data_IF_771174105135
#
_entry.id   IF_771174105135
#
_cell.length_a   1.000
_cell.length_b   1.000
_cell.length_c   1.000
_cell.angle_alpha   90.00
_cell.angle_beta   90.00
_cell.angle_gamma   90.00
#
_symmetry.space_group_name_H-M   'P 1'
#
loop_
_entity.id
_entity.type
_entity.pdbx_description
1 polymer ?
#
# COMPACT_ATOMS: atom_id res chain seq x y z
N UNK A 1 -16.04 -7.98 -67.79
CA UNK A 1 -16.78 -9.06 -67.58
C UNK A 1 -16.05 -9.65 -66.82
N UNK A 2 -16.84 -9.93 -65.40
CA UNK A 2 -17.75 -9.82 -64.73
C UNK A 2 -17.47 -9.54 -62.91
N UNK A 3 -17.54 -7.98 -63.10
CA UNK A 3 -18.73 -7.77 -62.26
C UNK A 3 -18.98 -8.23 -60.86
N UNK A 4 -19.03 -8.24 -59.77
CA UNK A 4 -19.61 -8.22 -58.52
C UNK A 4 -19.48 -7.73 -57.15
N UNK A 5 -19.76 -6.58 -57.30
CA UNK A 5 -20.41 -5.62 -55.99
C UNK A 5 -20.71 -6.57 -54.43
N UNK A 6 -20.29 -5.99 -53.88
CA UNK A 6 -21.04 -5.79 -52.45
C UNK A 6 -20.95 -5.30 -51.53
N UNK A 7 -20.94 -3.53 -50.93
CA UNK A 7 -21.39 -3.04 -50.13
C UNK A 7 -20.35 -3.60 -48.95
N UNK A 8 -19.71 -1.64 -48.75
CA UNK A 8 -19.55 -1.15 -47.32
C UNK A 8 -20.34 -1.17 -46.59
N UNK A 9 -20.43 -1.71 -45.29
CA UNK A 9 -21.25 -1.40 -43.76
C UNK A 9 -20.88 -0.53 -43.35
N UNK A 10 -21.21 0.63 -43.54
CA UNK A 10 -21.31 2.11 -42.83
C UNK A 10 -22.21 1.46 -41.54
N UNK A 11 -21.51 1.77 -40.55
CA UNK A 11 -22.22 1.45 -39.31
C UNK A 11 -22.69 3.38 -38.93
N UNK A 12 -23.64 3.63 -38.98
CA UNK A 12 -24.25 4.54 -38.95
C UNK A 12 -24.19 4.91 -37.28
N UNK A 13 -23.26 6.04 -36.90
CA UNK A 13 -23.12 6.18 -35.68
C UNK A 13 -24.02 7.76 -35.15
N UNK A 14 -25.24 7.59 -35.32
CA UNK A 14 -25.50 8.72 -34.81
C UNK A 14 -26.49 8.36 -33.66
N UNK A 15 -26.18 9.26 -32.53
CA UNK A 15 -27.29 9.86 -31.87
C UNK A 15 -28.45 9.26 -31.03
N UNK A 16 -28.30 8.36 -30.31
CA UNK A 16 -28.75 8.15 -28.82
C UNK A 16 -27.95 7.34 -28.16
N UNK A 17 -27.93 8.48 -27.14
CA UNK A 17 -27.60 8.52 -25.28
C UNK A 17 -26.86 9.53 -24.66
N UNK A 18 -27.12 10.41 -25.22
CA UNK A 18 -26.60 12.03 -24.65
C UNK A 18 -27.62 12.28 -24.42
N UNK A 19 -28.62 12.04 -23.50
CA UNK A 19 -29.85 12.78 -22.30
C UNK A 19 -29.15 13.37 -21.66
N UNK A 20 -28.91 14.75 -21.78
CA UNK A 20 -28.46 15.66 -20.36
C UNK A 20 -29.68 15.82 -19.41
N UNK A 21 -29.48 15.50 -18.39
CA UNK A 21 -30.82 15.14 -17.37
C UNK A 21 -31.25 16.75 -17.32
N UNK A 22 -32.15 17.33 -17.41
CA UNK A 22 -33.02 18.49 -17.41
C UNK A 22 -32.80 18.80 -16.26
N UNK A 23 -32.46 20.52 -16.04
CA UNK A 23 -32.07 21.19 -15.01
C UNK A 23 -33.35 21.27 -13.92
N UNK A 24 -33.24 20.71 -12.94
CA UNK A 24 -34.72 20.52 -12.08
C UNK A 24 -34.81 21.97 -11.74
N UNK A 25 -36.04 22.96 -11.66
CA UNK A 25 -35.92 24.40 -11.00
C UNK A 25 -35.60 24.30 -9.55
N UNK A 26 -35.15 24.70 -9.08
CA UNK A 26 -34.78 25.62 -7.82
C UNK A 26 -36.17 25.93 -7.14
N UNK A 27 -36.73 25.32 -6.42
CA UNK A 27 -37.89 26.44 -5.66
C UNK A 27 -37.18 26.57 -3.90
N UNK A 28 -37.04 27.59 -4.07
CA UNK A 28 -37.01 28.07 -2.45
C UNK A 28 -37.39 27.64 -1.43
N UNK A 29 -36.91 27.05 -0.63
CA UNK A 29 -37.66 26.62 0.60
C UNK A 29 -36.85 26.96 1.70
N UNK A 30 -37.46 28.16 2.51
CA UNK A 30 -36.60 28.76 3.57
C UNK A 30 -36.26 27.95 4.87
N UNK A 31 -34.76 28.99 4.77
CA UNK A 31 -33.92 28.51 6.20
C UNK A 31 -34.92 27.96 7.33
N UNK A 32 -34.72 27.04 7.89
CA UNK A 32 -35.24 27.07 9.75
C UNK A 32 -36.02 25.58 9.72
N UNK A 33 -35.22 24.82 9.67
CA UNK A 33 -35.70 23.31 10.19
C UNK A 33 -34.65 22.57 10.60
N UNK A 34 -33.94 22.53 11.60
CA UNK A 34 -33.14 21.77 12.01
C UNK A 34 -32.37 21.50 13.41
N UNK A 35 -33.40 21.53 14.34
CA UNK A 35 -32.92 21.20 15.59
C UNK A 35 -34.28 20.96 16.31
N UNK A 36 -34.26 20.55 17.42
CA UNK A 36 -35.34 19.54 18.20
C UNK A 36 -35.91 18.35 17.72
N UNK A 37 -35.97 17.62 18.08
CA UNK A 37 -36.69 17.35 19.72
C UNK A 37 -36.24 15.86 19.87
N UNK A 38 -35.61 15.90 21.27
CA UNK A 38 -35.89 15.00 22.88
C UNK A 38 -35.05 16.13 23.82
N UNK A 39 -35.85 16.67 24.28
CA UNK A 39 -35.42 17.49 25.51
C UNK A 39 -36.62 17.24 26.20
N UNK A 40 -36.78 16.20 27.14
CA UNK A 40 -38.69 16.10 27.75
C UNK A 40 -38.21 17.32 29.43
N UNK A 41 -38.94 18.15 30.00
CA UNK A 41 -39.43 19.26 30.52
C UNK A 41 -39.22 18.79 31.77
N UNK A 42 -38.84 19.39 32.72
CA UNK A 42 -38.73 19.45 34.39
C UNK A 42 -40.51 20.04 34.86
N UNK A 43 -41.50 19.11 35.32
CA UNK A 43 -42.47 19.57 35.41
C UNK A 43 -42.98 18.97 36.79
N UNK A 44 -42.31 19.94 38.24
CA UNK A 44 -42.71 19.31 39.12
C UNK A 44 -44.36 19.61 39.80
N UNK A 45 -45.24 18.24 39.96
CA UNK A 45 -45.92 18.54 40.60
C UNK A 45 -46.00 17.49 41.66
N UNK A 46 -46.08 17.96 43.24
CA UNK A 46 -45.79 17.36 44.56
C UNK A 46 -47.88 16.51 44.25
N UNK A 47 -48.18 15.09 44.53
CA UNK A 47 -49.11 14.79 45.28
C UNK A 47 -48.96 12.96 46.19
N UNK A 48 -48.66 13.47 47.02
CA UNK A 48 -48.63 12.22 48.17
C UNK A 48 -48.75 10.98 48.19
N UNK A 49 -47.85 9.83 48.94
CA UNK A 49 -48.51 8.79 49.65
C UNK A 49 -47.82 7.24 48.11
N UNK A 50 -47.76 6.60 49.27
CA UNK A 50 -47.30 5.84 50.17
C UNK A 50 -45.81 5.71 50.08
N UNK A 51 -45.04 5.29 51.09
CA UNK A 51 -43.76 4.48 51.16
C UNK A 51 -43.86 3.09 50.94
N UNK A 52 -43.22 2.59 49.97
CA UNK A 52 -43.15 1.16 49.79
C UNK A 52 -41.52 0.81 50.13
N UNK A 53 -41.51 0.01 51.37
CA UNK A 53 -40.39 0.02 51.60
C UNK A 53 -39.06 -0.65 50.13
N UNK A 54 -38.18 -0.39 49.95
CA UNK A 54 -37.11 -0.41 49.12
C UNK A 54 -36.75 -1.85 49.16
N UNK A 55 -36.32 -3.11 48.14
CA UNK A 55 -35.80 -4.53 48.72
C UNK A 55 -34.52 -3.90 48.06
N UNK A 56 -33.55 -4.24 49.22
CA UNK A 56 -32.02 -3.60 48.72
C UNK A 56 -31.49 -4.48 46.77
N UNK A 57 -30.94 -3.02 46.77
CA UNK A 57 -30.48 -3.52 45.19
C UNK A 57 -29.53 -4.41 45.32
N UNK A 58 -29.51 -5.99 44.35
CA UNK A 58 -28.21 -6.30 44.16
C UNK A 58 -27.26 -5.33 43.24
N UNK A 59 -26.19 -5.37 44.16
CA UNK A 59 -24.83 -5.05 42.80
C UNK A 59 -24.46 -5.79 41.40
N UNK A 60 -25.00 -5.13 39.95
CA UNK A 60 -24.64 -5.55 39.04
C UNK A 60 -23.21 -5.37 39.54
N UNK A 61 -22.44 -6.76 39.68
CA UNK A 61 -20.82 -6.85 39.31
C UNK A 61 -20.81 -6.21 37.77
N UNK A 62 -19.74 -5.13 37.75
CA UNK A 62 -19.30 -4.89 37.01
C UNK A 62 -17.93 -6.19 36.00
N UNK A 63 -18.19 -5.92 34.71
CA UNK A 63 -17.56 -7.36 34.56
C UNK A 63 -16.00 -6.82 34.54
N UNK A 64 -15.64 -7.68 35.31
CA UNK A 64 -13.83 -8.04 35.73
C UNK A 64 -13.08 -7.86 34.40
N UNK A 65 -12.45 -6.17 33.75
CA UNK A 65 -11.67 -6.58 32.86
C UNK A 65 -10.36 -7.63 32.87
N UNK A 66 -10.62 -8.78 31.98
CA UNK A 66 -9.75 -10.05 31.48
C UNK A 66 -8.36 -9.02 31.64
N UNK A 67 -7.57 -9.50 32.38
CA UNK A 67 -5.97 -9.28 32.34
C UNK A 67 -5.74 -9.53 31.32
N UNK A 68 -4.97 -7.98 30.59
CA UNK A 68 -4.37 -7.91 29.53
C UNK A 68 -3.03 -8.87 29.59
N UNK A 69 -3.08 -9.65 28.78
CA UNK A 69 -1.90 -10.66 28.71
C UNK A 69 -0.62 -9.74 28.68
N UNK A 70 0.68 -10.04 28.79
CA UNK A 70 1.88 -9.86 28.07
C UNK A 70 1.72 -9.01 26.93
N UNK A 71 1.92 -7.55 26.96
CA UNK A 71 1.86 -7.03 25.79
C UNK A 71 2.88 -7.15 24.68
N UNK A 72 3.07 -7.69 23.71
CA UNK A 72 3.96 -8.21 22.32
C UNK A 72 4.19 -6.71 22.08
N UNK A 73 5.62 -6.37 21.67
CA UNK A 73 6.26 -4.86 21.04
C UNK A 73 7.08 -5.60 20.11
N UNK A 74 6.81 -5.05 19.11
CA UNK A 74 7.58 -5.24 17.59
C UNK A 74 8.18 -3.46 17.24
N UNK A 75 9.17 -3.68 16.49
CA UNK A 75 9.62 -1.89 16.12
C UNK A 75 9.60 -2.63 14.60
N UNK A 76 9.32 -2.23 13.59
CA UNK A 76 8.79 -2.38 12.33
C UNK A 76 9.19 -1.24 11.68
N UNK A 77 9.98 -1.15 10.24
CA UNK A 77 10.61 -0.10 9.35
C UNK A 77 10.59 -0.83 8.06
N UNK A 78 9.65 0.22 7.50
CA UNK A 78 9.29 0.47 5.85
C UNK A 78 10.31 1.39 5.26
N UNK A 79 10.59 0.21 3.91
CA UNK A 79 10.88 0.87 2.62
C UNK A 79 10.70 2.72 2.26
N UNK A 80 9.72 2.77 2.67
CA UNK A 80 8.78 4.36 2.57
C UNK A 80 9.14 5.58 3.41
N UNK A 81 9.51 6.80 2.51
CA UNK A 81 9.65 7.83 3.51
C UNK A 81 7.92 8.08 4.40
N UNK A 82 8.38 8.69 5.12
CA UNK A 82 7.00 9.16 5.69
C UNK A 82 5.93 9.92 5.40
N UNK A 83 6.07 10.67 4.04
CA UNK A 83 5.34 11.02 4.05
C UNK A 83 4.81 10.48 2.63
N UNK A 84 4.69 9.45 2.19
CA UNK A 84 4.42 8.62 1.08
C UNK A 84 3.49 7.64 1.74
N UNK A 85 2.23 7.72 0.46
CA UNK A 85 1.05 7.05 0.80
C UNK A 85 1.07 5.74 1.58
N UNK A 86 2.07 4.86 1.02
CA UNK A 86 1.95 3.10 1.87
C UNK A 86 3.09 2.96 2.71
N UNK A 87 3.47 4.33 3.07
CA UNK A 87 3.92 4.77 4.69
C UNK A 87 2.71 4.56 5.77
N UNK A 88 1.54 5.87 5.20
CA UNK A 88 0.72 5.92 6.46
C UNK A 88 -0.39 4.34 6.04
N UNK A 89 -0.48 4.26 5.39
CA UNK A 89 -1.06 2.78 5.05
C UNK A 89 -0.40 1.46 6.44
N UNK A 90 0.93 1.50 6.66
CA UNK A 90 1.25 0.57 7.28
C UNK A 90 1.19 1.16 8.36
N UNK A 91 0.95 2.73 9.05
CA UNK A 91 0.86 3.02 10.46
C UNK A 91 -0.49 2.52 10.73
N UNK A 92 -1.44 2.51 9.92
CA UNK A 92 -2.66 2.39 9.72
C UNK A 92 -2.93 0.90 9.97
N UNK A 93 -2.50 0.23 9.27
CA UNK A 93 -2.03 -1.16 9.45
C UNK A 93 -2.10 -1.89 10.79
N UNK A 94 -0.47 -1.26 11.57
CA UNK A 94 0.16 -0.91 12.73
C UNK A 94 -1.47 -1.10 13.89
N UNK A 95 -1.64 0.37 13.70
CA UNK A 95 -3.06 0.49 14.62
C UNK A 95 -4.18 -0.36 14.50
N UNK A 96 -4.12 -1.21 13.77
CA UNK A 96 -5.55 -1.94 13.44
C UNK A 96 -5.31 -3.54 13.66
N UNK A 97 -3.95 -3.69 13.37
CA UNK A 97 -3.80 -4.57 14.69
C UNK A 97 -3.70 -4.76 15.98
N UNK A 98 -3.26 -3.28 16.53
CA UNK A 98 -3.73 -3.25 17.77
C UNK A 98 -4.82 -3.07 18.20
N UNK A 99 -5.65 -2.82 17.48
CA UNK A 99 -7.02 -2.82 17.36
C UNK A 99 -7.95 -4.37 17.72
N UNK A 100 -7.51 -4.50 16.91
CA UNK A 100 -8.47 -6.16 16.90
C UNK A 100 -7.64 -7.25 17.67
N UNK A 101 -6.26 -7.33 18.47
CA UNK A 101 -5.87 -7.90 19.15
C UNK A 101 -6.11 -7.08 20.82
N UNK A 102 -6.80 -6.28 20.68
CA UNK A 102 -7.40 -5.57 22.15
C UNK A 102 -5.97 -4.82 22.69
N UNK A 103 -4.89 -4.60 22.14
CA UNK A 103 -3.45 -4.03 22.68
C UNK A 103 -2.86 -5.25 22.96
N UNK A 104 -2.85 -6.88 22.81
CA UNK A 104 -2.00 -7.84 23.16
C UNK A 104 -0.62 -7.65 22.38
N UNK A 105 -1.11 -7.39 21.06
CA UNK A 105 0.16 -6.88 19.74
C UNK A 105 0.38 -5.41 19.53
N UNK A 106 1.60 -4.83 19.84
CA UNK A 106 1.42 -3.33 19.69
C UNK A 106 3.07 -3.35 18.41
N UNK A 107 2.23 -3.20 16.97
CA UNK A 107 3.55 -3.25 16.38
C UNK A 107 4.19 -1.14 16.26
N UNK A 108 5.44 -1.06 16.05
CA UNK A 108 5.50 0.52 16.19
C UNK A 108 6.07 0.49 14.38
N UNK A 109 5.94 1.50 14.17
CA UNK A 109 6.05 1.68 12.47
C UNK A 109 7.11 2.54 12.31
N UNK A 110 8.05 2.54 11.58
CA UNK A 110 9.02 3.35 11.60
C UNK A 110 9.23 3.87 9.95
N UNK A 111 9.84 4.75 9.47
CA UNK A 111 9.73 5.42 8.28
C UNK A 111 11.34 4.54 7.67
N UNK A 112 11.38 4.71 6.49
CA UNK A 112 12.67 4.28 5.82
C UNK A 112 13.75 5.07 6.37
N UNK A 113 15.00 4.00 6.90
CA UNK A 113 15.91 4.92 7.66
C UNK A 113 16.32 5.27 8.98
N UNK A 114 14.98 5.14 9.70
CA UNK A 114 14.96 5.67 10.72
C UNK A 114 15.70 4.71 11.91
N UNK A 115 15.45 3.07 11.80
CA UNK A 115 16.06 2.36 13.05
C UNK A 115 17.57 2.08 12.10
N UNK A 116 17.41 1.92 11.18
CA UNK A 116 18.60 1.20 10.34
C UNK A 116 18.84 1.40 8.69
N UNK A 117 19.74 1.89 8.04
CA UNK A 117 19.97 1.73 6.36
C UNK A 117 18.88 0.99 5.80
N UNK A 118 18.05 1.49 4.85
CA UNK A 118 16.69 0.17 4.32
C UNK A 118 17.56 -0.54 3.62
N UNK A 119 18.84 -0.50 3.22
CA UNK A 119 19.04 -1.93 2.52
C UNK A 119 19.77 -2.90 3.77
N UNK A 120 20.06 -2.31 5.28
CA UNK A 120 20.63 -3.81 6.46
C UNK A 120 19.33 -3.63 6.79
N UNK A 121 18.16 -3.94 6.54
CA UNK A 121 16.58 -4.06 7.16
C UNK A 121 16.07 -5.95 7.75
N UNK A 122 16.94 -6.41 6.56
CA UNK A 122 16.74 -7.65 6.36
C UNK A 122 17.87 -8.69 7.93
N UNK A 123 18.82 -7.87 7.53
CA UNK A 123 19.96 -8.39 8.58
C UNK A 123 19.89 -7.73 9.90
N UNK A 124 19.33 -6.76 10.27
CA UNK A 124 18.42 -5.82 11.58
C UNK A 124 17.08 -7.39 11.86
N UNK A 125 16.40 -7.32 10.96
CA UNK A 125 15.01 -8.74 11.31
C UNK A 125 16.11 -9.47 11.68
N UNK A 126 16.79 -10.14 10.79
CA UNK A 126 17.95 -11.35 11.22
C UNK A 126 18.51 -11.48 12.94
N UNK A 127 18.92 -10.17 12.74
CA UNK A 127 19.57 -10.14 14.90
C UNK A 127 18.76 -9.49 15.72
N UNK A 128 17.26 -9.62 15.28
CA UNK A 128 16.08 -9.11 16.32
C UNK A 128 16.13 -7.76 16.80
N UNK A 129 16.97 -6.97 16.20
CA UNK A 129 16.99 -5.13 15.89
C UNK A 129 15.36 -4.74 15.67
N UNK A 130 14.87 -5.29 14.39
CA UNK A 130 13.91 -4.84 14.10
C UNK A 130 13.12 -6.26 14.26
N UNK A 131 11.57 -6.48 14.53
CA UNK A 131 11.25 -7.41 14.89
C UNK A 131 9.74 -7.46 13.87
N UNK A 132 9.73 -6.88 12.69
CA UNK A 132 8.93 -6.93 11.09
C UNK A 132 9.72 -5.61 10.69
N UNK A 133 9.76 -6.63 8.97
CA UNK A 133 10.11 -5.26 7.99
C UNK A 133 8.70 -5.66 6.81
N UNK A 134 8.88 -4.04 6.23
CA UNK A 134 8.10 -3.86 4.93
C UNK A 134 9.20 -3.23 4.04
N UNK A 135 9.33 -4.46 3.36
CA UNK A 135 10.25 -3.68 2.66
C UNK A 135 10.23 -4.54 1.25
N UNK A 136 10.80 -4.41 -0.40
CA UNK A 136 10.95 -4.56 -1.07
C UNK A 136 11.71 -6.15 -1.32
N UNK A 137 11.79 -6.78 -1.25
CA UNK A 137 12.60 -8.78 -1.21
C UNK A 137 13.59 -8.02 -2.16
N UNK A 138 13.72 -7.45 -3.39
CA UNK A 138 14.49 -7.45 -4.27
C UNK A 138 16.11 -6.72 -3.73
N UNK A 139 15.77 -5.99 -2.14
CA UNK A 139 16.66 -5.94 -1.74
C UNK A 139 17.88 -6.54 -1.42
N UNK A 140 17.27 -7.54 -1.08
CA UNK A 140 18.33 -9.09 -0.72
C UNK A 140 18.79 -9.58 -1.86
N UNK A 141 18.72 -9.52 -3.21
CA UNK A 141 18.90 -10.03 -4.59
C UNK A 141 20.74 -10.60 -4.32
N UNK A 142 21.33 -9.41 -3.65
CA UNK A 142 22.78 -9.74 -3.56
C UNK A 142 22.88 -11.17 -2.75
N UNK A 143 21.93 -11.48 -2.00
CA UNK A 143 21.89 -12.53 -1.03
C UNK A 143 21.67 -14.27 -1.79
N UNK A 144 20.39 -13.35 -2.42
CA UNK A 144 19.71 -15.04 -3.66
C UNK A 144 19.04 -14.34 -4.71
N UNK A 145 19.57 -14.18 -6.06
CA UNK A 145 18.55 -13.48 -7.07
C UNK A 145 17.57 -13.93 -7.41
N UNK A 146 16.90 -14.68 -7.00
CA UNK A 146 15.67 -15.43 -6.97
C UNK A 146 14.68 -14.19 -6.37
N UNK A 147 15.04 -13.40 -5.16
CA UNK A 147 14.31 -12.25 -4.87
C UNK A 147 13.77 -11.14 -5.60
N UNK A 148 14.95 -10.76 -6.38
CA UNK A 148 14.32 -9.76 -7.25
C UNK A 148 13.37 -10.53 -8.28
N UNK A 149 13.50 -11.67 -8.91
CA UNK A 149 12.77 -12.11 -10.09
C UNK A 149 11.50 -12.71 -9.82
N UNK A 150 11.29 -13.08 -8.07
CA UNK A 150 10.00 -13.47 -7.84
C UNK A 150 8.99 -11.87 -7.48
N UNK A 151 9.96 -10.90 -6.94
CA UNK A 151 9.13 -9.95 -6.34
C UNK A 151 8.76 -8.78 -7.17
N UNK A 152 9.32 -8.50 -8.64
CA UNK A 152 9.24 -7.56 -9.69
C UNK A 152 9.51 -8.27 -10.57
N UNK A 153 8.79 -9.14 -11.45
CA UNK A 153 8.58 -9.29 -12.71
C UNK A 153 8.56 -8.46 -13.92
N UNK A 154 9.56 -7.63 -14.50
CA UNK A 154 9.21 -6.50 -15.21
C UNK A 154 8.51 -6.79 -16.40
N UNK A 155 7.63 -6.52 -17.28
CA UNK A 155 6.07 -6.74 -17.58
C UNK A 155 5.16 -7.93 -17.49
N UNK A 156 5.60 -8.49 -16.49
CA UNK A 156 4.56 -9.96 -16.06
C UNK A 156 3.09 -9.67 -15.99
N UNK A 157 2.81 -8.20 -15.02
CA UNK A 157 1.59 -8.01 -14.89
C UNK A 157 0.87 -6.51 -15.25
N UNK A 158 -0.17 -6.34 -15.32
CA UNK A 158 -1.00 -4.97 -15.96
C UNK A 158 -1.64 -4.70 -14.75
N UNK A 159 -2.39 -5.46 -13.96
CA UNK A 159 -3.02 -5.31 -12.41
C UNK A 159 -2.71 -5.82 -11.31
N UNK A 160 -3.22 -5.75 -10.20
CA UNK A 160 -2.55 -5.70 -8.50
C UNK A 160 -3.13 -7.25 -8.62
N UNK A 161 -4.90 -7.27 -9.02
CA UNK A 161 -5.20 -8.72 -8.67
C UNK A 161 -4.55 -10.08 -9.26
N UNK A 162 -3.47 -9.71 -10.27
CA UNK A 162 -2.91 -11.00 -11.11
C UNK A 162 -2.09 -11.32 -10.20
N UNK A 163 -0.88 -10.43 -9.63
CA UNK A 163 0.12 -10.61 -8.93
C UNK A 163 -0.51 -10.96 -7.48
N UNK A 164 -1.51 -10.49 -7.22
CA UNK A 164 -2.48 -11.32 -5.95
C UNK A 164 -2.43 -12.80 -5.53
N UNK A 165 -3.14 -12.74 -7.16
CA UNK A 165 -3.81 -14.32 -7.66
C UNK A 165 -1.93 -15.30 -7.86
N UNK A 166 -1.09 -14.68 -8.30
CA UNK A 166 0.41 -15.77 -8.24
C UNK A 166 0.76 -15.94 -6.76
N UNK A 167 1.18 -14.54 -6.07
CA UNK A 167 1.20 -14.94 -4.87
C UNK A 167 0.47 -15.66 -3.55
N UNK A 168 -1.14 -15.53 -3.67
CA UNK A 168 -1.68 -16.42 -3.06
C UNK A 168 -2.34 -17.92 -3.37
N UNK A 169 -2.72 -17.64 -4.55
CA UNK A 169 -2.96 -19.34 -5.45
C UNK A 169 -1.95 -19.95 -6.27
N UNK A 170 -0.71 -19.27 -6.69
CA UNK A 170 0.58 -20.39 -7.45
C UNK A 170 1.94 -20.21 -6.76
N UNK A 171 1.40 -20.16 -5.50
CA UNK A 171 2.59 -20.50 -4.39
C UNK A 171 3.81 -19.33 -4.43
N UNK A 172 3.58 -17.93 -5.06
CA UNK A 172 4.59 -17.19 -4.95
C UNK A 172 4.67 -17.00 -3.29
N UNK A 173 3.97 -16.76 -2.43
CA UNK A 173 3.82 -16.43 -0.98
C UNK A 173 5.43 -17.94 -0.04
N UNK A 174 4.41 -18.67 -1.06
CA UNK A 174 5.75 -20.08 -0.13
C UNK A 174 7.03 -20.06 -0.37
N UNK A 175 7.05 -19.48 -2.48
CA UNK A 175 8.27 -19.44 -2.53
C UNK A 175 9.33 -18.15 -1.32
N UNK A 176 8.56 -17.13 -1.46
CA UNK A 176 9.19 -16.03 -0.81
C UNK A 176 9.36 -16.87 0.73
N UNK A 177 8.52 -17.30 1.26
CA UNK A 177 8.76 -17.51 2.77
C UNK A 177 10.03 -18.90 2.63
N UNK A 178 10.43 -19.55 1.47
CA UNK A 178 11.60 -20.60 1.67
C UNK A 178 12.63 -19.79 1.58
N UNK A 179 12.78 -18.32 0.52
CA UNK A 179 13.59 -17.51 0.05
C UNK A 179 14.18 -16.84 1.85
N UNK A 180 13.44 -16.38 2.06
CA UNK A 180 13.66 -15.83 4.43
C UNK A 180 14.14 -16.79 4.72
N UNK A 181 13.71 -18.30 5.01
CA UNK A 181 13.99 -19.46 5.80
C UNK A 181 15.55 -19.44 6.15
N UNK A 182 16.51 -19.20 5.73
CA UNK A 182 17.91 -19.44 5.82
C UNK A 182 18.59 -18.36 6.91
N UNK A 183 17.41 -17.19 6.63
CA UNK A 183 17.44 -15.64 7.42
C UNK A 183 16.92 -15.54 8.65
N UNK A 184 16.07 -16.73 9.07
CA UNK A 184 15.36 -16.82 10.44
C UNK A 184 13.89 -16.12 10.11
N UNK A 185 13.56 -16.18 9.14
CA UNK A 185 12.55 -14.80 8.78
C UNK A 185 11.35 -15.49 8.32
N UNK A 186 10.00 -14.95 9.15
CA UNK A 186 8.96 -15.53 7.75
C UNK A 186 8.76 -14.86 7.64
N UNK A 187 7.73 -14.69 6.57
CA UNK A 187 6.63 -13.39 5.91
C UNK A 187 5.64 -14.22 5.96
N UNK A 188 4.51 -13.28 6.48
CA UNK A 188 3.26 -13.54 7.20
C UNK A 188 2.21 -13.05 5.51
N UNK A 189 2.72 -12.42 4.87
CA UNK A 189 1.81 -11.39 3.66
C UNK A 189 3.05 -11.11 2.69
N UNK A 190 1.93 -10.16 2.20
CA UNK A 190 2.59 -9.23 0.65
C UNK A 190 1.79 -7.44 0.65
N UNK A 191 2.52 -7.03 0.11
CA UNK A 191 1.49 -5.96 -0.12
C UNK A 191 2.05 -5.22 -1.47
N UNK A 192 0.61 -4.66 -1.98
CA UNK A 192 1.07 -4.14 -3.98
C UNK A 192 0.59 -2.83 -4.09
N UNK A 193 1.16 -1.52 -4.44
CA UNK A 193 0.34 -0.35 -4.23
C UNK A 193 0.52 -0.17 -5.72
N UNK A 194 0.88 -0.73 -6.98
CA UNK A 194 0.16 -0.19 -8.25
C UNK A 194 1.72 -0.49 -8.99
N UNK A 195 0.64 -0.17 -10.18
CA UNK A 195 1.84 -0.55 -11.79
C UNK A 195 2.65 1.24 -11.32
N UNK A 196 4.31 1.05 -11.74
CA UNK A 196 5.14 2.11 -11.29
C UNK A 196 5.02 3.07 -12.89
N UNK A 197 5.19 3.97 -12.35
CA UNK A 197 5.64 5.12 -12.94
C UNK A 197 6.88 5.70 -13.55
N UNK A 198 6.91 6.01 -14.99
CA UNK A 198 8.12 6.60 -15.03
C UNK A 198 8.52 8.35 -15.37
N UNK A 199 8.61 9.05 -13.88
CA UNK A 199 9.30 10.46 -14.14
C UNK A 199 10.26 10.56 -15.26
N UNK A 200 10.39 11.84 -16.28
CA UNK A 200 11.87 12.10 -16.76
C UNK A 200 11.74 13.63 -17.50
N UNK A 201 12.36 13.71 -17.78
CA UNK A 201 13.23 15.56 -17.89
C UNK A 201 12.38 15.36 -19.27
N UNK A 202 12.47 14.15 -20.17
CA UNK A 202 12.23 14.73 -21.43
C UNK A 202 11.08 13.06 -21.95
N UNK A 203 9.75 13.53 -23.13
CA UNK A 203 9.23 12.66 -23.77
C UNK A 203 9.64 11.13 -23.54
N UNK A 204 8.84 10.06 -23.39
CA UNK A 204 9.80 9.00 -23.57
C UNK A 204 8.00 8.02 -23.77
N UNK A 205 7.88 7.97 -25.64
CA UNK A 205 7.20 6.95 -25.25
C UNK A 205 7.31 5.66 -26.52
N UNK A 206 8.16 5.51 -26.78
CA UNK A 206 9.03 4.05 -27.38
C UNK A 206 10.00 3.58 -26.50
N UNK A 207 10.65 2.06 -27.24
CA UNK A 207 12.07 1.74 -26.07
C UNK A 207 12.75 2.44 -26.96
N UNK A 208 13.54 2.80 -27.70
CA UNK A 208 14.14 3.65 -28.33
C UNK A 208 14.54 4.97 -27.61
N UNK A 209 13.27 5.57 -27.11
CA UNK A 209 13.52 7.08 -26.27
C UNK A 209 14.40 6.95 -25.28
N UNK A 210 14.72 5.76 -24.56
CA UNK A 210 15.76 5.26 -23.72
C UNK A 210 16.68 5.72 -23.89
N UNK A 211 17.70 5.36 -25.30
CA UNK A 211 18.84 5.44 -25.67
C UNK A 211 19.77 6.51 -25.34
N UNK A 212 20.90 6.38 -24.34
CA UNK A 212 21.64 7.47 -23.53
C UNK A 212 20.76 8.38 -22.86
N UNK A 213 19.33 8.23 -22.02
CA UNK A 213 18.93 8.34 -21.01
C UNK A 213 19.88 8.69 -19.89
N UNK A 214 20.50 9.09 -19.22
CA UNK A 214 20.29 8.82 -17.88
C UNK A 214 19.22 8.57 -16.98
N UNK A 215 19.19 7.27 -16.49
CA UNK A 215 18.07 6.43 -15.68
C UNK A 215 18.49 6.87 -14.27
N UNK A 216 17.65 6.58 -13.29
CA UNK A 216 17.92 5.96 -12.11
C UNK A 216 17.25 4.18 -12.09
N UNK A 217 17.55 3.41 -11.22
CA UNK A 217 16.95 1.90 -11.43
C UNK A 217 17.28 1.84 -9.79
N UNK A 218 16.78 0.66 -9.36
CA UNK A 218 16.76 0.04 -8.64
C UNK A 218 17.46 -0.95 -8.83
N UNK A 219 18.66 -1.95 -8.19
CA UNK A 219 19.29 -3.13 -8.74
C UNK A 219 18.32 -3.96 -9.13
N UNK A 220 19.01 -4.72 -10.22
CA UNK A 220 18.57 -6.39 -10.54
C UNK A 220 17.85 -6.18 -11.96
N UNK A 221 16.88 -6.58 -11.97
CA UNK A 221 16.28 -7.06 -13.70
C UNK A 221 15.73 -5.84 -13.80
N UNK A 222 16.00 -4.98 -13.88
CA UNK A 222 15.38 -3.57 -14.23
C UNK A 222 16.28 -2.47 -14.79
N UNK A 223 17.40 -2.65 -13.86
CA UNK A 223 18.51 -2.01 -14.53
C UNK A 223 19.42 -2.76 -15.47
N UNK A 224 19.38 -4.10 -15.43
CA UNK A 224 19.83 -5.15 -16.93
C UNK A 224 18.99 -5.02 -18.12
N UNK A 225 17.65 -4.87 -17.50
CA UNK A 225 16.73 -4.60 -18.93
C UNK A 225 17.17 -2.64 -19.44
N UNK A 226 17.19 -2.05 -18.91
CA UNK A 226 17.04 -0.93 -19.43
C UNK A 226 18.43 -0.26 -19.99
N UNK A 227 19.78 -1.10 -19.30
CA UNK A 227 20.78 -0.93 -19.69
C UNK A 227 21.30 -1.99 -20.81
N UNK A 228 20.50 -2.89 -21.52
CA UNK A 228 20.25 -3.39 -22.60
C UNK A 228 18.73 -2.75 -23.91
N UNK A 229 18.36 -1.62 -23.43
CA UNK A 229 17.44 -1.13 -24.47
C UNK A 229 18.23 0.68 -24.57
N UNK A 230 19.56 0.69 -24.00
CA UNK A 230 20.49 1.77 -24.21
C UNK A 230 20.91 2.93 -23.39
N UNK A 231 19.88 2.76 -21.99
CA UNK A 231 19.97 3.85 -20.97
C UNK A 231 21.08 3.35 -20.37
N UNK A 232 21.24 5.03 -19.68
CA UNK A 232 23.15 5.11 -19.09
C UNK A 232 22.33 4.70 -17.26
N UNK A 233 22.21 3.46 -16.95
CA UNK A 233 21.78 2.85 -15.32
C UNK A 233 22.40 3.64 -14.44
N UNK A 234 22.09 4.49 -13.32
CA UNK A 234 22.23 4.76 -12.35
C UNK A 234 22.07 4.24 -11.02
N UNK A 235 22.56 3.71 -10.50
CA UNK A 235 21.59 2.68 -8.57
C UNK A 235 22.13 3.89 -8.16
N UNK A 236 21.09 4.05 -7.14
CA UNK A 236 20.58 4.66 -6.01
C UNK A 236 19.67 4.44 -5.23
N UNK A 237 19.74 4.92 -4.21
CA UNK A 237 18.71 4.76 -3.27
C UNK A 237 17.20 6.09 -3.27
N UNK A 238 16.17 5.34 -3.25
CA UNK A 238 15.25 6.45 -2.97
C UNK A 238 15.14 7.82 -2.39
N UNK A 239 15.76 7.81 -1.50
CA UNK A 239 16.20 9.31 -0.62
C UNK A 239 16.64 10.16 -1.42
N UNK A 240 17.79 9.65 -2.30
CA UNK A 240 18.89 10.59 -3.32
C UNK A 240 18.40 10.83 -4.64
N UNK A 241 16.90 10.38 -5.10
CA UNK A 241 16.67 10.29 -6.29
C UNK A 241 16.28 11.66 -7.11
N UNK A 242 15.39 12.64 -6.11
CA UNK A 242 14.97 13.90 -5.94
C UNK A 242 16.69 14.99 -6.26
N UNK A 243 17.65 15.13 -5.53
CA UNK A 243 18.60 15.47 -5.37
C UNK A 243 19.44 15.46 -6.84
N UNK A 244 19.37 14.03 -7.42
CA UNK A 244 20.40 13.16 -8.78
C UNK A 244 19.13 13.98 -9.72
N UNK A 245 17.63 13.73 -9.75
CA UNK A 245 16.93 14.51 -10.61
C UNK A 245 17.31 16.20 -10.85
N UNK A 246 17.60 16.88 -9.58
CA UNK A 246 17.79 18.46 -9.92
C UNK A 246 19.12 19.04 -10.59
N UNK A 247 20.46 17.85 -10.07
CA UNK A 247 21.88 18.55 -10.20
C UNK A 247 21.92 17.83 -11.73
N UNK A 248 21.03 16.68 -12.42
CA UNK A 248 20.93 16.64 -13.76
C UNK A 248 22.06 15.21 -13.36
N UNK A 249 22.36 14.94 -12.57
CA UNK A 249 23.15 13.25 -12.34
C UNK A 249 22.29 12.43 -13.54
N UNK A 250 20.96 12.27 -13.22
CA UNK A 250 19.63 11.75 -13.91
C UNK A 250 18.66 12.53 -14.89
N UNK A 251 18.16 11.96 -15.69
CA UNK A 251 17.31 12.63 -16.61
C UNK A 251 16.13 12.02 -16.00
N UNK A 252 15.83 10.95 -15.58
CA UNK A 252 14.46 10.32 -15.35
C UNK A 252 14.63 8.94 -14.67
N UNK A 253 13.78 8.57 -13.70
CA UNK A 253 13.81 7.92 -12.49
C UNK A 253 12.78 6.87 -12.49
N UNK A 254 13.03 5.60 -12.13
CA UNK A 254 11.88 4.72 -11.33
C UNK A 254 11.92 4.71 -10.20
N UNK A 255 10.16 4.72 -9.79
CA UNK A 255 10.61 4.64 -7.94
C UNK A 255 9.51 3.96 -7.43
N UNK A 256 7.89 4.34 -8.14
CA UNK A 256 6.74 4.33 -7.51
C UNK A 256 5.80 5.06 -8.72
N UNK A 257 3.73 4.57 -8.05
CA UNK A 257 3.24 4.99 -8.99
C UNK A 257 2.80 6.27 -9.42
N UNK A 258 2.10 7.15 -10.15
CA UNK A 258 2.39 8.42 -10.58
C UNK A 258 2.10 9.14 -8.88
N UNK A 259 1.41 9.04 -8.25
CA UNK A 259 1.11 9.81 -7.21
C UNK A 259 1.97 9.76 -5.97
N UNK A 260 2.77 8.38 -5.98
CA UNK A 260 3.85 8.47 -5.12
C UNK A 260 5.39 9.14 -5.75
N UNK A 261 5.26 9.14 -6.91
CA UNK A 261 6.19 10.49 -7.29
C UNK A 261 5.47 11.59 -7.32
N UNK A 262 4.57 12.08 -7.17
CA UNK A 262 3.97 13.32 -7.43
C UNK A 262 4.36 13.78 -5.74
N UNK A 263 4.36 13.37 -4.61
CA UNK A 263 4.62 12.92 -3.08
C UNK A 263 6.01 13.35 -3.05
N UNK A 264 6.98 12.82 -3.78
CA UNK A 264 8.03 13.17 -4.26
C UNK A 264 8.88 14.34 -4.69
N UNK A 265 8.09 14.94 -5.28
CA UNK A 265 8.18 16.37 -5.82
C UNK A 265 8.87 16.16 -7.58
N UNK A 266 8.98 14.96 -7.95
CA UNK A 266 9.92 14.63 -8.81
C UNK A 266 9.24 15.38 -10.30
N UNK A 267 7.86 15.79 -10.38
CA UNK A 267 7.11 16.33 -11.70
C UNK A 267 7.64 17.74 -11.24
N UNK A 268 8.15 18.44 -10.45
CA UNK A 268 8.71 20.11 -10.61
C UNK A 268 10.13 20.08 -11.50
N UNK A 269 10.90 18.84 -11.23
CA UNK A 269 11.96 18.77 -12.64
C UNK A 269 11.91 17.58 -13.54
N UNK A 270 10.97 17.21 -13.34
CA UNK A 270 10.93 15.50 -14.31
C UNK A 270 9.42 15.85 -14.70
N UNK A 271 9.02 16.93 -15.96
CA UNK A 271 7.13 17.11 -15.78
C UNK A 271 6.64 16.24 -16.70
N UNK A 272 7.27 15.14 -17.30
CA UNK A 272 6.60 13.93 -18.48
C UNK A 272 6.95 12.72 -17.34
N UNK A 273 5.67 11.62 -17.37
CA UNK A 273 5.96 10.43 -16.86
C UNK A 273 5.06 9.13 -17.78
N UNK A 274 5.08 8.47 -17.75
CA UNK A 274 4.30 7.16 -18.46
C UNK A 274 3.17 6.82 -17.63
N UNK A 275 1.94 7.04 -17.95
CA UNK A 275 0.47 6.49 -17.44
C UNK A 275 -0.29 5.87 -18.45
N UNK A 276 -0.82 4.97 -18.22
CA UNK A 276 -0.78 3.94 -17.21
C UNK A 276 0.87 3.76 -16.98
N UNK A 277 1.26 3.20 -15.66
CA UNK A 277 2.59 2.02 -15.65
C UNK A 277 2.22 1.17 -16.53
N UNK A 278 3.42 0.68 -16.77
CA UNK A 278 3.61 -0.77 -17.86
C UNK A 278 4.95 -1.63 -17.19
N UNK A 279 5.85 -1.05 -16.80
CA UNK A 279 7.63 -1.83 -16.59
C UNK A 279 7.32 -3.12 -15.19
N UNK A 280 7.05 -2.32 -14.38
CA UNK A 280 6.91 -2.70 -12.72
C UNK A 280 5.85 -2.73 -11.78
N UNK A 281 5.60 -3.81 -11.47
CA UNK A 281 4.87 -3.63 -10.05
C UNK A 281 5.12 -4.96 -8.95
N UNK A 282 6.01 -4.16 -7.90
CA UNK A 282 7.29 -5.03 -7.03
C UNK A 282 5.97 -5.09 -6.04
N UNK A 283 6.36 -6.20 -5.15
CA UNK A 283 5.63 -7.15 -4.14
C UNK A 283 6.83 -6.10 -2.53
N UNK A 284 6.01 -5.18 -2.18
CA UNK A 284 6.17 -5.28 -0.42
C UNK A 284 5.74 -6.56 0.15
N UNK A 285 6.62 -7.09 1.14
CA UNK A 285 6.99 -8.04 2.16
C UNK A 285 6.73 -7.58 3.21
N UNK A 286 5.35 -8.11 4.31
CA UNK A 286 4.97 -8.13 5.33
C UNK A 286 5.71 -9.43 6.34
N UNK A 287 7.52 -8.88 6.39
CA UNK A 287 8.26 -10.11 7.27
C UNK A 287 8.83 -9.96 8.74
N UNK A 288 8.71 -11.62 8.79
CA UNK A 288 8.98 -11.07 10.94
C UNK A 288 10.17 -11.97 11.53
N UNK A 289 10.60 -11.49 12.58
CA UNK A 289 11.58 -12.14 12.47
C UNK A 289 10.66 -14.00 13.58
N UNK A 290 11.43 -14.92 12.44
CA UNK A 290 10.83 -16.48 13.17
C UNK A 290 10.50 -16.42 14.27
N UNK A 291 11.62 -16.48 15.16
CA UNK A 291 11.62 -16.58 16.97
C UNK A 291 10.41 -15.68 17.29
N UNK A 292 10.00 -14.56 16.93
CA UNK A 292 8.81 -13.67 17.21
C UNK A 292 7.71 -14.09 16.71
N UNK A 293 7.60 -14.51 15.47
CA UNK A 293 6.64 -15.34 14.92
C UNK A 293 5.86 -16.05 16.05
N UNK A 294 6.96 -17.53 16.05
CA UNK A 294 6.48 -18.66 16.33
C UNK A 294 5.53 -17.95 17.91
N UNK A 295 6.42 -17.44 19.02
CA UNK A 295 6.05 -17.11 20.05
C UNK A 295 4.64 -16.16 20.16
N UNK A 296 4.07 -16.10 19.46
CA UNK A 296 2.69 -15.52 18.84
C UNK A 296 1.50 -16.48 19.30
N UNK A 297 0.55 -16.10 19.98
CA UNK A 297 -0.69 -16.67 19.83
C UNK A 297 -1.26 -17.16 17.97
N UNK A 298 -2.30 -18.28 18.28
CA UNK A 298 -3.05 -18.38 17.37
C UNK A 298 -3.75 -17.65 16.44
N UNK A 299 -4.55 -16.99 17.71
CA UNK A 299 -5.40 -16.34 17.20
C UNK A 299 -4.75 -14.59 16.64
N UNK A 300 -4.03 -14.66 17.09
CA UNK A 300 -2.99 -13.26 17.09
C UNK A 300 -1.85 -13.81 15.58
N UNK A 301 -2.08 -14.42 15.15
CA UNK A 301 -1.17 -15.18 14.12
C UNK A 301 -2.22 -15.06 13.09
N UNK A 302 -3.95 -15.36 13.18
CA UNK A 302 -4.68 -14.96 12.40
C UNK A 302 -5.17 -13.79 12.33
N UNK A 303 -4.73 -12.91 13.04
CA UNK A 303 -5.40 -11.56 12.97
C UNK A 303 -4.48 -10.98 11.81
N UNK A 304 -3.11 -10.86 12.57
CA UNK A 304 -2.22 -10.30 11.46
C UNK A 304 -2.01 -10.71 10.18
N UNK A 305 -2.15 -11.98 9.85
CA UNK A 305 -2.23 -12.70 8.76
C UNK A 305 -3.30 -11.84 7.95
N UNK A 306 -4.71 -11.84 8.53
CA UNK A 306 -5.65 -11.86 7.59
C UNK A 306 -5.86 -9.64 7.52
N UNK A 307 -5.00 -8.96 8.37
CA UNK A 307 -4.99 -7.54 8.25
C UNK A 307 -3.84 -7.44 7.31
N UNK A 308 -2.45 -8.01 7.19
CA UNK A 308 -1.45 -7.61 5.85
C UNK A 308 -1.97 -7.92 4.80
N UNK A 309 -3.09 -9.20 4.25
CA UNK A 309 -3.78 -9.37 3.07
C UNK A 309 -4.87 -8.05 3.13
N UNK A 310 -5.55 -7.78 3.63
CA UNK A 310 -6.30 -6.49 3.62
C UNK A 310 -5.66 -4.89 3.52
N UNK A 311 -4.85 -4.95 4.25
CA UNK A 311 -3.94 -3.65 3.97
C UNK A 311 -3.28 -3.34 2.46
N UNK A 312 -2.83 -4.55 2.12
CA UNK A 312 -2.48 -4.76 0.72
C UNK A 312 -3.58 -4.20 -0.37
N UNK A 313 -4.59 -4.38 -0.14
CA UNK A 313 -5.91 -3.80 -0.55
C UNK A 313 -6.58 -2.30 -0.56
N UNK A 314 -6.06 -2.09 0.72
CA UNK A 314 -6.08 -0.81 1.34
C UNK A 314 -5.31 0.20 0.88
N UNK A 315 -4.24 -0.04 0.37
CA UNK A 315 -2.85 0.46 0.09
C UNK A 315 -2.78 0.72 -1.33
N UNK A 316 -4.03 -0.79 -2.47
CA UNK A 316 -3.80 -0.51 -3.69
C UNK A 316 -5.22 0.60 -4.18
N UNK A 317 -5.80 0.58 -3.48
CA UNK A 317 -7.30 1.30 -3.36
C UNK A 317 -6.88 3.18 -3.51
N UNK A 318 -6.34 2.92 -1.97
CA UNK A 318 -5.85 4.21 -2.09
C UNK A 318 -5.00 5.34 -2.89
N UNK A 319 -3.85 3.99 -3.14
CA UNK A 319 -3.24 4.72 -4.21
C UNK A 319 -3.90 4.92 -5.70
N UNK A 320 -4.57 4.31 -6.13
CA UNK A 320 -5.13 4.17 -7.27
C UNK A 320 -6.39 5.36 -7.20
N UNK A 321 -6.63 6.06 -6.00
CA UNK A 321 -7.42 7.12 -5.55
C UNK A 321 -6.85 8.49 -5.91
N UNK A 322 -5.34 8.16 -6.05
CA UNK A 322 -4.44 9.58 -5.83
C UNK A 322 -3.54 9.61 -7.17
N UNK A 323 -3.48 8.70 -7.71
CA UNK A 323 -3.14 8.42 -9.45
C UNK A 323 -4.29 8.86 -10.30
#
# INVERSE_FOLDING_TARGET
MIHGESRSAKVDRDAALLQKPKSRKEGAMGRKAFWAVVGFAVGVLAIGSPVMAAEPAKKKEQPKAEAKGEVIKWKAQTLWAAQETPHKTFEEFCAKVKRMTNGRLEIQAFPAGAVVPTNETLDALKNNVLQAIHVWPGYAAGKNPAFAALTDLIFAYEHPWELDAFMHYRGGLEMLRELYKPFGAYTVGVMFWGVESWPSKKPITKLEDFKGVKIREPQGMEAEFMAKAGASVVVLPGTEVFSALDKGVIDATNWGTASINEKMGFHQIAPYFTYPGFHSMPVGDFTVNQKEWDRLPDDIKAIVTTATREWCWDTVEKVALED
#
